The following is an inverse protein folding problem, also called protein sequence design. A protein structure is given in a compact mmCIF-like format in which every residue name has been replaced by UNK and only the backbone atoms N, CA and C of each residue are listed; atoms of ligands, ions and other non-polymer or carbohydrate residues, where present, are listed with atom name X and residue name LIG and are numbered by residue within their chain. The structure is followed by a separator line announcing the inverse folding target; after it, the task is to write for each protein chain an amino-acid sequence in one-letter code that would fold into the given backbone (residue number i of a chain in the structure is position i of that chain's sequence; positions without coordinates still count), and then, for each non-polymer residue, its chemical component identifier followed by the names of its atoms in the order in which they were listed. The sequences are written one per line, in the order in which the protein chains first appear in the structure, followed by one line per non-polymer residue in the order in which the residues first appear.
data_IF_698007287934
#
_entry.id   IF_698007287934
#
_cell.length_a   1.000
_cell.length_b   1.000
_cell.length_c   1.000
_cell.angle_alpha   90.00
_cell.angle_beta   90.00
_cell.angle_gamma   90.00
#
_symmetry.space_group_name_H-M   'P 1'
#
loop_
_entity.id
_entity.type
_entity.pdbx_description
1 polymer ?
#
# COMPACT_ATOMS: atom_id res chain seq x y z
N UNK A 1 -4.97 5.21 0.27
CA UNK A 1 -4.09 4.27 0.71
C UNK A 1 -3.23 4.93 1.62
N UNK A 2 -2.95 3.93 2.60
CA UNK A 2 -1.55 4.63 3.64
C UNK A 2 -0.90 3.10 3.57
N UNK A 3 0.44 3.38 3.15
CA UNK A 3 2.13 2.62 3.47
C UNK A 3 2.45 3.07 5.19
N UNK A 4 2.81 2.02 6.24
CA UNK A 4 2.77 2.18 7.26
C UNK A 4 4.20 1.27 7.17
N UNK A 5 5.43 1.80 7.89
CA UNK A 5 6.66 1.49 7.83
C UNK A 5 7.09 1.47 9.44
N UNK A 6 7.54 1.06 10.41
CA UNK A 6 8.91 1.22 11.78
C UNK A 6 9.91 1.82 11.22
N UNK A 7 10.24 2.64 12.01
CA UNK A 7 11.57 3.39 11.90
C UNK A 7 12.81 2.76 11.30
N UNK A 8 12.95 1.38 11.87
CA UNK A 8 14.06 0.21 11.69
C UNK A 8 13.61 0.20 10.09
N UNK A 9 12.96 -0.37 9.64
CA UNK A 9 12.24 -0.52 8.15
C UNK A 9 12.87 0.17 7.34
N UNK A 10 12.38 2.01 7.54
CA UNK A 10 12.85 3.26 6.60
C UNK A 10 14.45 3.03 7.15
N UNK A 11 14.81 2.63 7.66
CA UNK A 11 16.20 3.45 8.02
C UNK A 11 17.18 1.77 7.50
N UNK A 12 16.65 0.63 7.53
CA UNK A 12 17.12 0.12 6.48
C UNK A 12 16.92 0.37 5.36
N UNK A 13 15.90 0.41 4.17
CA UNK A 13 15.72 0.97 3.34
C UNK A 13 16.98 1.95 2.79
N UNK A 14 17.17 3.06 3.32
CA UNK A 14 17.60 4.43 3.40
C UNK A 14 19.46 3.91 3.57
N UNK A 15 19.92 2.97 4.24
CA UNK A 15 20.83 2.26 4.87
C UNK A 15 21.34 1.49 3.05
N UNK A 16 20.07 0.97 2.80
CA UNK A 16 20.99 -0.06 1.51
C UNK A 16 21.02 1.11 0.43
N UNK A 17 19.85 1.80 -0.02
CA UNK A 17 19.78 2.81 -1.16
C UNK A 17 21.02 3.73 -0.73
N UNK A 18 22.11 3.89 0.56
CA UNK A 18 23.25 4.41 0.19
C UNK A 18 24.23 3.63 0.34
N UNK A 19 24.57 2.72 0.59
CA UNK A 19 25.19 1.17 -0.05
C UNK A 19 25.20 1.02 -1.13
N UNK A 20 24.38 1.51 -1.91
CA UNK A 20 24.28 0.97 -3.83
C UNK A 20 24.52 2.27 -4.43
N UNK A 21 24.90 3.39 -3.65
CA UNK A 21 25.17 4.20 -4.95
C UNK A 21 26.75 4.08 -5.62
N UNK A 22 26.63 4.67 -6.75
CA UNK A 22 25.73 5.59 -7.27
C UNK A 22 24.53 4.87 -8.03
N UNK A 23 24.25 3.40 -7.71
CA UNK A 23 23.47 2.28 -8.54
C UNK A 23 22.07 2.89 -7.62
N UNK A 24 20.83 2.41 -8.67
CA UNK A 24 19.81 2.30 -7.83
C UNK A 24 19.58 1.01 -6.93
N UNK A 25 19.08 1.23 -5.87
CA UNK A 25 18.76 -0.14 -5.08
C UNK A 25 17.27 -0.23 -5.31
N UNK A 26 17.16 -1.87 -5.19
CA UNK A 26 15.78 -2.20 -5.38
C UNK A 26 14.99 -3.27 -4.64
N UNK A 27 14.12 -3.19 -3.99
CA UNK A 27 13.51 -4.45 -3.19
C UNK A 27 12.30 -4.57 -2.80
N UNK A 28 12.01 -5.42 -2.26
CA UNK A 28 9.93 -5.59 -1.61
C UNK A 28 9.87 -5.34 -0.41
N UNK A 29 8.63 -4.90 -0.13
CA UNK A 29 8.11 -5.12 1.21
C UNK A 29 6.77 -5.55 0.81
N UNK A 30 7.16 -6.95 2.08
CA UNK A 30 6.16 -7.60 2.55
C UNK A 30 5.41 -7.35 3.72
N UNK A 31 3.84 -7.60 3.61
CA UNK A 31 3.10 -6.91 4.83
C UNK A 31 1.62 -7.64 4.53
N UNK A 32 0.69 -6.89 5.29
CA UNK A 32 -0.35 -6.75 5.89
C UNK A 32 -1.02 -5.83 5.59
N UNK A 33 -2.13 -6.41 4.66
CA UNK A 33 -3.20 -5.63 4.26
C UNK A 33 -4.76 -5.54 5.21
N UNK A 34 -4.86 -4.31 5.81
CA UNK A 34 -5.74 -4.08 6.95
C UNK A 34 -6.83 -2.95 6.40
N UNK A 35 -7.82 -3.24 5.70
CA UNK A 35 -8.44 -1.86 4.73
C UNK A 35 -7.88 -1.35 3.92
N UNK A 36 -7.47 0.21 4.15
CA UNK A 36 -6.68 1.10 3.67
C UNK A 36 -5.10 1.04 4.23
N UNK A 37 -5.07 0.14 4.75
CA UNK A 37 -3.20 0.47 5.57
C UNK A 37 -2.70 -0.74 5.06
N UNK A 38 -1.65 -0.83 4.78
CA UNK A 38 -0.64 -1.69 4.56
C UNK A 38 0.39 -1.33 5.46
N UNK A 39 0.71 -2.62 6.27
CA UNK A 39 1.57 -2.27 7.22
C UNK A 39 2.99 -3.32 6.82
N UNK A 40 3.93 -2.57 6.55
CA UNK A 40 5.18 -3.60 6.31
C UNK A 40 5.25 -4.05 7.31
N UNK A 41 5.93 -5.65 7.00
CA UNK A 41 6.36 -6.48 8.12
C UNK A 41 7.84 -6.91 7.82
N UNK A 42 7.95 -7.16 6.87
CA UNK A 42 9.53 -8.07 5.72
C UNK A 42 10.18 -6.58 4.58
N UNK A 43 11.07 -6.40 5.03
CA UNK A 43 12.04 -5.88 3.81
C UNK A 43 12.73 -6.70 3.01
N UNK A 44 12.64 -7.32 1.65
CA UNK A 44 13.26 -7.76 1.02
C UNK A 44 14.47 -7.28 0.12
N UNK A 45 15.42 -7.03 0.26
CA UNK A 45 16.48 -6.47 -0.82
C UNK A 45 16.70 -7.32 -2.11
N UNK A 46 16.37 -6.70 -3.59
CA UNK A 46 16.42 -7.49 -4.58
C UNK A 46 17.82 -6.95 -5.57
N UNK A 47 18.42 -7.57 -5.88
CA UNK A 47 20.18 -7.33 -6.91
C UNK A 47 19.04 -6.54 -8.21
N UNK A 48 19.53 -5.07 -8.12
CA UNK A 48 19.72 -4.36 -9.35
C UNK A 48 20.38 -4.66 -10.82
N UNK A 49 19.77 -5.35 -11.51
CA UNK A 49 20.33 -6.18 -12.75
C UNK A 49 20.30 -5.39 -13.94
N UNK A 50 19.80 -3.81 -13.79
CA UNK A 50 19.64 -3.14 -14.82
C UNK A 50 21.11 -2.66 -15.64
N UNK A 51 20.84 -2.80 -17.53
CA UNK A 51 21.58 -2.38 -17.92
C UNK A 51 22.77 -0.82 -17.70
N UNK A 52 21.81 -0.23 -17.29
CA UNK A 52 22.24 0.81 -17.05
C UNK A 52 21.69 1.16 -15.04
N UNK A 53 22.38 0.80 -13.91
CA UNK A 53 21.90 0.81 -12.23
C UNK A 53 21.87 2.02 -12.32
N UNK A 54 23.02 3.27 -12.75
CA UNK A 54 22.55 4.45 -11.99
C UNK A 54 21.46 5.08 -12.26
N UNK A 55 20.44 5.08 -13.23
CA UNK A 55 19.32 5.35 -13.74
C UNK A 55 17.90 4.94 -14.21
N UNK A 56 18.15 3.49 -13.61
CA UNK A 56 16.96 2.42 -13.63
C UNK A 56 17.11 1.20 -12.58
N UNK A 57 15.90 0.63 -11.91
CA UNK A 57 16.10 -0.49 -11.59
C UNK A 57 15.35 -1.57 -12.07
N UNK A 58 16.24 -3.38 -12.52
CA UNK A 58 15.49 -4.13 -13.11
C UNK A 58 16.11 -5.26 -12.13
N UNK A 59 15.07 -5.56 -11.17
CA UNK A 59 14.63 -6.55 -10.36
C UNK A 59 15.30 -8.45 -10.93
N UNK A 60 16.34 -8.99 -10.32
CA UNK A 60 16.76 -10.00 -11.22
C UNK A 60 15.65 -11.09 -10.83
N UNK A 61 14.88 -12.05 -11.98
CA UNK A 61 13.65 -12.59 -12.17
C UNK A 61 13.34 -13.55 -11.18
N UNK A 62 14.51 -14.51 -10.98
CA UNK A 62 14.45 -15.63 -10.07
C UNK A 62 14.86 -14.97 -8.63
N UNK A 63 15.44 -14.08 -8.48
CA UNK A 63 15.35 -13.41 -7.09
C UNK A 63 13.71 -12.84 -6.68
N UNK A 64 13.29 -12.18 -7.49
CA UNK A 64 12.13 -11.49 -7.50
C UNK A 64 10.86 -13.22 -7.40
N UNK A 65 11.25 -13.78 -7.94
CA UNK A 65 10.26 -14.81 -7.84
C UNK A 65 10.94 -15.65 -6.91
N UNK A 66 11.69 -15.86 -6.36
CA UNK A 66 11.94 -16.76 -4.92
C UNK A 66 11.61 -15.45 -3.45
N UNK A 67 11.46 -14.38 -3.93
CA UNK A 67 10.97 -13.51 -2.88
C UNK A 67 9.96 -13.13 -2.65
N UNK A 68 8.93 -13.19 -3.31
CA UNK A 68 7.26 -13.43 -3.43
C UNK A 68 7.07 -14.75 -2.86
N UNK A 69 7.91 -15.92 -3.31
CA UNK A 69 7.32 -17.01 -2.49
C UNK A 69 7.62 -17.05 -1.15
N UNK A 70 9.35 -16.77 -0.81
CA UNK A 70 9.33 -16.29 0.49
C UNK A 70 7.93 -15.79 1.24
N UNK A 71 7.66 -14.41 0.40
CA UNK A 71 6.06 -13.49 1.16
C UNK A 71 5.48 -14.46 1.50
N UNK A 72 4.63 -15.39 0.39
CA UNK A 72 3.47 -16.08 0.48
C UNK A 72 3.87 -17.37 1.84
N UNK A 73 5.20 -17.64 1.73
CA UNK A 73 5.29 -18.49 2.95
C UNK A 73 5.09 -18.48 4.02
N UNK A 74 5.31 -16.94 4.24
CA UNK A 74 5.17 -15.95 5.63
C UNK A 74 3.96 -15.79 5.48
N UNK A 75 3.14 -15.86 4.97
CA UNK A 75 1.47 -15.51 4.91
C UNK A 75 1.82 -14.07 4.76
N UNK A 76 2.33 -13.18 4.23
CA UNK A 76 2.64 -11.80 3.69
C UNK A 76 2.03 -11.90 2.27
N UNK A 77 1.62 -10.55 1.98
CA UNK A 77 1.44 -10.25 0.24
C UNK A 77 2.41 -9.03 0.52
N UNK A 78 2.60 -8.98 -1.21
CA UNK A 78 3.78 -7.87 -1.12
C UNK A 78 2.69 -6.75 -1.13
N UNK A 79 3.12 -5.74 -0.08
CA UNK A 79 2.39 -4.38 0.13
C UNK A 79 2.85 -2.77 -0.69
N UNK A 80 4.54 -3.65 -0.80
CA UNK A 80 4.93 -1.91 -2.01
C UNK A 80 6.51 -2.76 -2.57
N UNK A 81 6.39 -1.73 -3.57
CA UNK A 81 7.83 -1.86 -4.24
C UNK A 81 8.73 -0.70 -3.74
N UNK A 82 10.02 -1.05 -3.75
CA UNK A 82 11.09 0.04 -3.06
C UNK A 82 11.98 0.23 -4.34
N UNK A 83 12.32 1.39 -4.76
CA UNK A 83 13.40 1.53 -5.53
C UNK A 83 14.22 3.37 -5.05
N UNK A 84 15.42 3.89 -4.95
CA UNK A 84 15.62 4.83 -4.84
C UNK A 84 16.63 5.72 -6.31
N UNK A 85 16.23 6.96 -6.51
CA UNK A 85 16.81 7.86 -7.01
C UNK A 85 18.04 8.36 -6.81
N UNK A 86 19.37 8.22 -7.72
CA UNK A 86 20.30 8.30 -6.74
C UNK A 86 20.90 9.85 -6.75
N UNK A 87 20.29 10.23 -8.30
CA UNK A 87 20.02 11.63 -8.10
C UNK A 87 19.26 12.36 -8.29
N UNK A 88 17.92 11.96 -7.71
CA UNK A 88 16.69 12.55 -7.84
C UNK A 88 15.74 12.43 -6.57
N UNK A 89 14.69 13.01 -6.83
CA UNK A 89 13.76 13.66 -5.48
C UNK A 89 13.07 12.43 -5.52
N UNK A 90 12.19 12.05 -4.57
CA UNK A 90 11.50 10.75 -4.68
C UNK A 90 9.93 10.56 -5.03
N UNK A 91 10.10 10.94 -6.49
CA UNK A 91 8.64 11.27 -7.74
C UNK A 91 8.72 10.04 -8.76
N UNK A 92 7.75 9.43 -8.92
CA UNK A 92 8.11 8.90 -10.11
C UNK A 92 8.31 9.11 -11.36
N UNK A 93 9.84 8.77 -12.03
CA UNK A 93 10.04 9.16 -13.28
C UNK A 93 9.10 8.57 -14.68
N UNK A 94 9.29 8.84 -15.39
CA UNK A 94 8.33 8.75 -16.69
C UNK A 94 9.04 6.80 -16.92
N UNK A 95 9.74 6.54 -16.88
CA UNK A 95 10.27 5.26 -16.93
C UNK A 95 9.47 4.18 -16.32
N UNK A 96 9.41 4.25 -14.63
CA UNK A 96 9.02 3.93 -13.53
C UNK A 96 7.35 3.96 -14.32
N UNK A 97 6.63 4.60 -14.30
CA UNK A 97 5.41 4.86 -14.46
C UNK A 97 5.33 4.10 -15.77
N UNK A 98 5.70 3.61 -16.66
CA UNK A 98 5.36 2.71 -17.86
C UNK A 98 5.96 1.50 -17.40
N UNK A 99 7.21 1.10 -16.55
CA UNK A 99 7.36 0.29 -16.41
C UNK A 99 6.63 -1.06 -15.15
N UNK A 100 6.31 0.36 -14.27
CA UNK A 100 5.02 -0.37 -13.43
C UNK A 100 4.20 -1.54 -13.63
N UNK A 101 4.03 -2.38 -12.98
CA UNK A 101 3.48 -3.99 -13.37
C UNK A 101 2.64 -4.21 -12.18
N UNK A 102 2.97 -4.30 -10.89
CA UNK A 102 2.25 -4.41 -10.02
C UNK A 102 1.06 -3.39 -9.60
N UNK A 103 -0.39 -3.44 -10.06
CA UNK A 103 -1.59 -2.57 -9.39
C UNK A 103 -1.63 -3.05 -7.89
N UNK A 104 -2.10 -2.39 -7.33
CA UNK A 104 -2.77 -2.33 -5.95
C UNK A 104 -1.28 -2.37 -4.78
N UNK A 105 -0.16 -1.72 -5.34
CA UNK A 105 1.12 -1.99 -4.80
C UNK A 105 1.72 -0.84 -4.21
N UNK A 106 2.35 -0.19 -3.16
CA UNK A 106 2.80 0.98 -3.43
C UNK A 106 4.37 0.85 -3.41
N UNK A 107 4.80 2.19 -4.60
CA UNK A 107 6.26 2.07 -5.28
C UNK A 107 6.60 3.56 -4.14
N UNK A 108 7.07 2.64 -3.25
CA UNK A 108 8.07 3.75 -2.39
C UNK A 108 9.62 4.16 -2.85
N UNK A 109 9.35 5.64 -3.17
CA UNK A 109 10.50 6.19 -4.01
C UNK A 109 11.63 6.79 -2.77
N UNK A 110 12.80 6.35 -2.94
CA UNK A 110 13.93 7.07 -2.15
C UNK A 110 14.89 8.21 -3.03
N UNK A 111 14.42 9.27 -2.74
CA UNK A 111 15.41 10.54 -3.57
C UNK A 111 16.52 10.95 -2.92
N UNK A 112 17.54 10.47 -3.57
CA UNK A 112 18.91 11.22 -2.49
C UNK A 112 19.58 12.37 -3.15
N UNK A 113 18.69 13.31 -3.68
CA UNK A 113 19.37 14.41 -3.62
C UNK A 113 18.96 15.74 -2.56
N UNK A 114 20.00 15.83 -2.11
CA UNK A 114 20.40 16.78 -1.07
C UNK A 114 21.08 16.12 -0.02
N UNK A 115 21.07 16.68 1.25
CA UNK A 115 22.33 15.66 2.35
C UNK A 115 20.92 14.64 3.11
N UNK A 116 19.96 14.47 3.20
CA UNK A 116 19.50 12.79 3.95
C UNK A 116 18.22 12.67 2.91
N UNK A 117 18.26 11.03 3.24
CA UNK A 117 17.40 10.59 1.81
C UNK A 117 15.82 11.45 2.41
N UNK A 118 14.86 11.20 1.12
CA UNK A 118 13.72 11.66 1.16
C UNK A 118 12.94 10.30 0.45
N UNK A 119 12.07 9.81 1.62
CA UNK A 119 10.84 8.71 1.51
C UNK A 119 9.76 9.27 0.92
N UNK A 120 8.64 8.70 -0.17
CA UNK A 120 7.61 8.96 -0.71
C UNK A 120 6.86 7.87 -1.46
N UNK A 121 5.96 7.50 -0.78
CA UNK A 121 5.13 6.40 -1.49
C UNK A 121 3.57 7.19 -2.36
N UNK A 122 3.66 6.36 -3.40
CA UNK A 122 2.92 6.12 -4.60
C UNK A 122 2.17 5.13 -4.85
N UNK A 123 0.99 5.16 -5.68
CA UNK A 123 0.41 3.88 -6.28
C UNK A 123 0.77 4.49 -7.79
N UNK A 124 0.86 3.44 -9.34
CA UNK A 124 1.06 3.67 -10.34
C UNK A 124 0.01 2.63 -11.14
N UNK A 125 -0.90 2.68 -10.90
CA UNK A 125 -2.21 2.31 -12.13
C UNK A 125 -2.52 2.66 -13.27
N UNK A 126 -2.03 1.94 -14.97
CA UNK A 126 -2.35 2.16 -15.95
C UNK A 126 -1.94 3.51 -16.23
N UNK A 127 -1.21 4.15 -15.62
CA UNK A 127 -0.06 5.58 -15.95
C UNK A 127 -0.68 6.34 -15.29
N UNK A 128 -1.75 6.33 -14.04
CA UNK A 128 -2.10 7.10 -13.25
C UNK A 128 -1.41 6.94 -12.41
N UNK A 129 -1.24 8.65 -11.43
CA UNK A 129 -0.13 8.00 -9.94
C UNK A 129 -0.93 8.88 -9.28
N UNK A 130 -1.07 8.63 -7.95
CA UNK A 130 -1.69 8.86 -7.17
C UNK A 130 -0.67 8.66 -5.90
N UNK A 131 -0.27 10.07 -4.58
CA UNK A 131 0.60 9.92 -3.42
C UNK A 131 -0.18 8.95 -2.62
N UNK A 132 0.93 7.89 -2.31
CA UNK A 132 0.53 7.34 -0.92
C UNK A 132 0.59 8.01 0.31
N UNK A 133 -0.23 8.13 1.41
CA UNK A 133 0.41 8.56 2.78
C UNK A 133 1.20 7.34 3.15
N UNK A 134 2.32 7.98 3.66
CA UNK A 134 3.85 7.48 3.99
C UNK A 134 3.28 7.47 5.81
N UNK A 135 3.63 6.51 6.67
CA UNK A 135 3.89 6.70 8.12
C UNK A 135 4.63 6.12 8.31
N UNK A 136 5.44 6.94 8.92
CA UNK A 136 6.69 6.06 9.79
C UNK A 136 6.33 5.99 11.39
N UNK A 137 6.00 5.28 12.05
CA UNK A 137 6.27 5.01 13.69
C UNK A 137 6.54 3.82 13.87
N UNK A 138 6.84 4.05 15.31
CA UNK A 138 6.78 2.41 16.18
C UNK A 138 5.59 1.80 16.42
N UNK A 139 4.61 2.71 16.86
CA UNK A 139 3.41 2.47 17.38
C UNK A 139 2.33 2.49 16.23
N UNK A 140 1.39 1.54 15.90
CA UNK A 140 0.82 1.57 14.68
C UNK A 140 -0.41 2.90 14.47
N UNK A 141 -0.83 3.32 13.51
CA UNK A 141 -1.42 4.53 13.03
C UNK A 141 -3.15 4.23 13.87
N UNK A 142 -3.25 5.32 13.86
CA UNK A 142 -4.47 5.61 14.54
C UNK A 142 -6.00 4.88 13.78
N UNK A 143 -5.82 4.91 12.28
CA UNK A 143 -6.90 4.26 11.60
C UNK A 143 -7.23 2.43 11.97
N UNK A 144 -5.89 1.79 12.03
CA UNK A 144 -5.69 0.46 12.47
C UNK A 144 -6.39 0.30 14.09
N UNK A 145 -6.23 1.56 15.19
CA UNK A 145 -6.43 1.11 16.25
C UNK A 145 -7.91 1.75 16.66
N UNK A 146 -8.69 2.21 15.24
CA UNK A 146 -10.35 2.23 15.38
C UNK A 146 -10.84 1.11 15.58
N UNK A 147 -11.71 0.92 16.58
CA UNK A 147 -12.12 -0.10 17.13
C UNK A 147 -13.28 -0.72 16.53
N UNK A 148 -13.39 -2.00 16.95
CA UNK A 148 -14.69 -2.78 16.54
C UNK A 148 -16.06 -1.87 16.28
N UNK A 149 -15.58 -0.92 17.56
CA UNK A 149 -16.81 -0.67 18.03
C UNK A 149 -17.71 0.77 17.04
N UNK A 150 -16.14 1.30 16.13
CA UNK A 150 -17.14 1.71 14.79
C UNK A 150 -17.69 1.01 13.64
N UNK A 151 -16.99 0.02 13.75
CA UNK A 151 -17.80 -0.79 12.62
C UNK A 151 -18.76 -1.68 13.16
N UNK A 152 -19.14 -1.95 14.67
CA UNK A 152 -20.14 -2.31 14.62
C UNK A 152 -21.58 -0.89 14.78
N UNK A 153 -20.98 0.58 15.15
CA UNK A 153 -22.24 1.52 14.98
C UNK A 153 -22.76 1.70 13.62
N UNK A 154 -21.62 1.68 12.34
CA UNK A 154 -22.26 1.91 11.20
C UNK A 154 -23.03 0.41 10.85
N UNK A 155 -23.06 -0.79 11.56
CA UNK A 155 -23.93 -1.76 11.12
C UNK A 155 -25.14 -1.95 11.82
N UNK A 156 -25.09 -1.38 13.28
CA UNK A 156 -26.32 -0.70 13.71
C UNK A 156 -27.40 0.03 12.70
N UNK A 157 -26.28 1.24 12.69
CA UNK A 157 -27.02 2.21 11.98
C UNK A 157 -27.69 1.81 10.62
N UNK A 158 -26.63 0.85 9.81
CA UNK A 158 -27.76 0.38 8.71
C UNK A 158 -29.34 -0.16 8.98
N UNK A 159 -28.51 -1.31 9.70
CA UNK A 159 -29.91 -2.13 10.39
C UNK A 159 -31.11 -1.04 11.01
N UNK A 160 -31.02 -0.16 11.80
CA UNK A 160 -32.16 0.74 11.80
C UNK A 160 -32.50 1.48 10.82
N UNK A 161 -31.73 1.89 10.03
CA UNK A 161 -32.21 2.03 8.68
C UNK A 161 -33.46 1.62 7.84
N UNK A 162 -32.59 0.39 8.02
CA UNK A 162 -33.49 -0.71 6.97
C UNK A 162 -35.29 -1.20 7.60
N UNK A 163 -34.97 -0.99 8.76
CA UNK A 163 -36.08 -1.69 9.74
C UNK A 163 -37.10 -0.17 9.36
N UNK A 164 -36.32 1.04 10.09
CA UNK A 164 -37.21 2.20 9.84
C UNK A 164 -37.99 1.99 7.99
N UNK A 165 -37.53 1.86 7.40
CA UNK A 165 -37.64 2.09 5.97
C UNK A 165 -38.93 0.89 5.75
N UNK A 166 -38.76 -0.35 6.41
CA UNK A 166 -39.71 -1.92 6.37
C UNK A 166 -40.98 -1.12 6.98
N UNK A 167 -40.85 -0.31 8.24
CA UNK A 167 -41.98 0.05 9.04
C UNK A 167 -42.93 1.26 8.33
N UNK A 168 -42.37 2.18 8.00
CA UNK A 168 -42.45 3.54 6.78
C UNK A 168 -43.39 2.97 5.43
N UNK A 169 -42.99 1.73 5.07
CA UNK A 169 -43.64 1.13 4.00
C UNK A 169 -45.07 0.11 3.82
N UNK A 170 -44.46 -0.55 5.08
CA UNK A 170 -45.82 -1.41 5.73
C UNK A 170 -46.92 -0.42 6.21
N UNK A 171 -46.38 0.62 6.60
CA UNK A 171 -47.70 2.07 6.90
C UNK A 171 -48.35 2.47 5.75
N UNK A 172 -47.13 2.52 4.75
CA UNK A 172 -48.28 3.41 3.36
C UNK A 172 -48.72 2.19 2.45
N UNK A 173 -49.36 0.61 3.13
CA UNK A 173 -49.93 -0.25 2.84
C UNK A 173 -51.35 0.24 2.74
N UNK A 174 -52.33 0.14 1.29
CA UNK A 174 -53.79 0.38 1.14
C UNK A 174 -54.13 -1.46 2.21
N UNK A 175 -55.47 -0.72 2.97
CA UNK A 175 -56.11 -1.28 3.53
C UNK A 175 -56.67 -2.47 2.86
N UNK A 176 -57.17 -3.36 3.27
CA UNK A 176 -57.15 -5.45 2.67
C UNK A 176 -58.84 -4.68 2.14
N UNK A 177 -58.93 -5.16 0.93
CA UNK A 177 -59.96 -5.11 0.29
C UNK A 177 -60.81 -6.44 0.95
N UNK A 178 -62.78 -5.46 1.32
CA UNK A 178 -63.17 -6.50 1.75
C UNK A 178 -63.75 -8.21 0.95
N UNK A 179 -64.10 -9.00 1.75
CA UNK A 179 -63.97 -10.25 1.49
C UNK A 179 -65.42 -10.50 0.95
N UNK A 180 -65.91 -10.99 -0.33
CA UNK A 180 -66.95 -10.89 -0.69
C UNK A 180 -67.72 -12.44 0.22
N UNK A 181 -69.02 -11.90 0.41
CA UNK A 181 -70.05 -12.51 0.94
C UNK A 181 -71.16 -13.73 0.45
#
# INVERSE_FOLDING_TARGET
MMLWLQPSQADQIAAQAYADLPRETCGLIGGLRQGSVDQAVEIIPVLNTASDPECAYQMDERALAAALTTLEKHGLTLVGIYHSHPQGDPVPSRRDIREAAYPDTAYLIIGMKGDAPRLAAWTINYGAVEHVELHISAAPPAQLTSTRAANAAVLIAGLIGFIFLIVVSLSLLPPAPELPH
#
